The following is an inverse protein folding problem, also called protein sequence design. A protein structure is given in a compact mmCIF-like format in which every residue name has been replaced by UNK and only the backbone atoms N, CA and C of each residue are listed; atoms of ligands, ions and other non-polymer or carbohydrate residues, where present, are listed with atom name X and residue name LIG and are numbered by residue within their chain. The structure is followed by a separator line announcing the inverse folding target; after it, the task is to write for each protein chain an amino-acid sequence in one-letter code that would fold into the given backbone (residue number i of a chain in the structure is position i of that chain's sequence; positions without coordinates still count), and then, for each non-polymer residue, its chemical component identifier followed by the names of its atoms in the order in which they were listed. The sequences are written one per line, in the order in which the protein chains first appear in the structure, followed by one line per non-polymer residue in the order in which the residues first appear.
data_IF_775193953799
#
_entry.id   IF_775193953799
#
_cell.length_a   1.000
_cell.length_b   1.000
_cell.length_c   1.000
_cell.angle_alpha   90.00
_cell.angle_beta   90.00
_cell.angle_gamma   90.00
#
_symmetry.space_group_name_H-M   'P 1'
#
loop_
_entity.id
_entity.type
_entity.pdbx_description
1 polymer ?
#
# COMPACT_ATOMS: atom_id res chain seq x y z
N UNK A 1 -47.38 0.42 -81.52
CA UNK A 1 -47.68 -0.72 -80.73
C UNK A 1 -46.48 -1.30 -79.82
N UNK A 2 -45.54 -0.88 -79.12
CA UNK A 2 -44.92 -2.07 -78.04
C UNK A 2 -44.98 -1.43 -76.53
N UNK A 3 -45.50 -2.34 -76.27
CA UNK A 3 -45.32 -1.99 -74.44
C UNK A 3 -44.12 -2.40 -73.85
N UNK A 4 -43.43 -1.44 -73.37
CA UNK A 4 -42.47 -1.33 -72.41
C UNK A 4 -42.95 -2.20 -70.78
N UNK A 5 -42.42 -3.22 -70.47
CA UNK A 5 -42.17 -3.33 -69.17
C UNK A 5 -41.91 -2.71 -68.18
N UNK A 6 -41.75 -1.83 -67.00
CA UNK A 6 -40.98 -1.75 -65.97
C UNK A 6 -40.74 -2.68 -65.12
N UNK A 7 -39.84 -3.47 -64.70
CA UNK A 7 -39.52 -4.10 -63.66
C UNK A 7 -39.03 -3.80 -62.86
N UNK A 8 -39.67 -3.11 -61.53
CA UNK A 8 -38.98 -2.26 -60.44
C UNK A 8 -38.22 -3.39 -59.53
N UNK A 9 -37.50 -3.44 -59.24
CA UNK A 9 -36.33 -3.93 -58.42
C UNK A 9 -36.58 -3.14 -57.17
N UNK A 10 -37.23 -3.98 -55.86
CA UNK A 10 -37.16 -3.91 -54.50
C UNK A 10 -35.56 -3.97 -54.01
N UNK A 11 -34.24 -3.30 -53.53
CA UNK A 11 -33.58 -3.46 -53.00
C UNK A 11 -33.59 -3.53 -51.78
N UNK A 12 -34.10 -4.38 -50.69
CA UNK A 12 -34.12 -4.58 -49.34
C UNK A 12 -32.52 -4.31 -48.74
N UNK A 13 -32.03 -3.24 -48.65
CA UNK A 13 -30.68 -3.19 -48.10
C UNK A 13 -30.90 -3.78 -46.16
N UNK A 14 -30.04 -4.56 -46.22
CA UNK A 14 -29.89 -5.46 -45.00
C UNK A 14 -28.77 -4.00 -44.54
N UNK A 15 -28.85 -3.19 -43.67
CA UNK A 15 -28.57 -2.34 -42.76
C UNK A 15 -27.68 -3.54 -41.82
N UNK A 16 -26.86 -4.25 -41.74
CA UNK A 16 -25.82 -5.31 -41.08
C UNK A 16 -25.28 -3.81 -39.69
N UNK A 17 -26.40 -3.55 -39.10
CA UNK A 17 -25.52 -2.95 -37.33
C UNK A 17 -24.07 -3.54 -37.07
N UNK A 18 -23.21 -3.26 -37.84
CA UNK A 18 -21.95 -3.26 -36.84
C UNK A 18 -21.95 -3.16 -35.16
N UNK A 19 -22.41 -3.74 -34.83
CA UNK A 19 -22.27 -3.80 -33.24
C UNK A 19 -20.65 -3.26 -32.76
N UNK A 20 -20.37 -1.98 -32.27
CA UNK A 20 -19.05 -2.04 -32.47
C UNK A 20 -18.50 -2.39 -30.85
N UNK A 21 -17.68 -3.55 -31.36
CA UNK A 21 -17.53 -4.22 -29.76
C UNK A 21 -16.59 -2.89 -29.20
N UNK A 22 -17.04 -2.92 -27.77
CA UNK A 22 -16.61 -1.89 -27.19
C UNK A 22 -14.65 -2.14 -26.84
N UNK A 23 -13.77 -1.51 -27.17
CA UNK A 23 -12.55 -2.01 -26.69
C UNK A 23 -13.05 -2.49 -24.92
N UNK A 24 -12.02 -3.59 -24.87
CA UNK A 24 -12.05 -4.23 -23.46
C UNK A 24 -11.56 -3.29 -22.57
N UNK A 25 -11.92 -2.82 -21.35
CA UNK A 25 -11.71 -2.06 -20.94
C UNK A 25 -10.27 -1.74 -19.66
N UNK A 26 -9.80 -0.81 -19.67
CA UNK A 26 -8.13 -1.10 -19.44
C UNK A 26 -8.35 0.45 -18.50
N UNK A 27 -7.58 -0.71 -17.24
CA UNK A 27 -7.25 -0.16 -15.67
C UNK A 27 -5.72 0.31 -15.65
N UNK A 28 -5.36 1.32 -14.95
CA UNK A 28 -4.46 1.70 -14.76
C UNK A 28 -4.29 1.48 -12.81
N UNK A 29 -3.70 0.60 -12.49
CA UNK A 29 -3.62 0.69 -10.89
C UNK A 29 -1.95 1.35 -10.31
N UNK A 30 -1.93 2.54 -9.66
CA UNK A 30 -0.89 2.63 -9.10
C UNK A 30 -0.84 2.66 -8.11
N UNK A 31 0.41 1.95 -7.69
CA UNK A 31 0.68 1.40 -5.92
C UNK A 31 1.74 1.50 -5.70
N UNK A 32 2.24 1.19 -4.28
CA UNK A 32 3.58 1.51 -3.47
C UNK A 32 4.24 0.21 -3.83
N UNK A 33 5.65 0.18 -4.51
CA UNK A 33 6.40 -0.80 -4.57
C UNK A 33 6.53 -2.32 -3.89
N UNK A 34 6.33 -2.61 -2.61
CA UNK A 34 6.06 -3.70 -1.97
C UNK A 34 4.88 -4.70 -2.40
N UNK A 35 3.82 -3.90 -3.25
CA UNK A 35 2.56 -4.54 -3.39
C UNK A 35 2.34 -5.15 -4.77
N UNK A 36 3.74 -5.53 -4.95
CA UNK A 36 4.08 -6.28 -6.72
C UNK A 36 3.15 -7.44 -6.64
N UNK A 37 3.94 -8.44 -5.56
CA UNK A 37 3.59 -9.72 -5.53
C UNK A 37 2.32 -10.00 -5.54
N UNK A 38 1.49 -9.34 -4.44
CA UNK A 38 -0.06 -9.18 -4.15
C UNK A 38 -0.53 -8.84 -5.34
N UNK A 39 -0.78 -7.63 -6.06
CA UNK A 39 -1.15 -7.49 -7.40
C UNK A 39 -1.07 -7.87 -8.34
N UNK A 40 0.14 -8.61 -8.72
CA UNK A 40 0.01 -10.17 -9.36
C UNK A 40 -0.70 -11.02 -9.48
N UNK A 41 -0.98 -11.07 -8.29
CA UNK A 41 -2.15 -12.79 -8.23
C UNK A 41 -3.38 -12.21 -7.95
N UNK A 42 -3.71 -10.85 -7.42
CA UNK A 42 -5.01 -10.34 -7.36
C UNK A 42 -5.95 -10.44 -8.78
N UNK A 43 -4.19 -9.75 -9.76
CA UNK A 43 -4.89 -8.79 -10.87
C UNK A 43 -5.13 -9.97 -11.75
N UNK A 44 -4.89 -11.43 -11.43
CA UNK A 44 -4.98 -12.58 -12.74
C UNK A 44 -6.45 -12.89 -11.80
N UNK A 45 -6.41 -13.25 -10.69
CA UNK A 45 -8.20 -13.50 -9.89
C UNK A 45 -9.18 -12.45 -10.52
N UNK A 46 -8.93 -11.14 -10.14
CA UNK A 46 -10.41 -9.74 -10.69
C UNK A 46 -10.43 -10.41 -12.23
N UNK A 47 -9.16 -10.55 -13.03
CA UNK A 47 -9.55 -10.52 -14.47
C UNK A 47 -10.54 -12.00 -14.66
N UNK A 48 -10.32 -12.72 -14.29
CA UNK A 48 -11.33 -14.13 -14.17
C UNK A 48 -12.71 -13.96 -13.90
N UNK A 49 -12.99 -13.35 -12.36
CA UNK A 49 -14.04 -13.12 -12.03
C UNK A 49 -14.79 -11.48 -12.34
N UNK A 50 -14.26 -10.67 -13.33
CA UNK A 50 -14.75 -9.95 -14.49
C UNK A 50 -15.66 -10.43 -15.64
N UNK A 51 -14.12 -11.29 -16.07
CA UNK A 51 -14.99 -11.76 -17.31
C UNK A 51 -16.24 -13.05 -17.37
N UNK A 52 -16.06 -14.17 -16.25
CA UNK A 52 -17.09 -14.41 -15.48
C UNK A 52 -18.59 -13.72 -15.41
N UNK A 53 -18.39 -12.59 -15.22
CA UNK A 53 -20.26 -11.89 -15.25
C UNK A 53 -20.59 -10.90 -15.99
N UNK A 54 -19.28 -10.35 -17.05
CA UNK A 54 -18.78 -9.33 -17.59
C UNK A 54 -19.20 -9.92 -19.27
N UNK A 55 -18.32 -10.91 -19.45
CA UNK A 55 -18.43 -12.09 -20.83
C UNK A 55 -17.56 -11.15 -21.73
N UNK A 56 -16.27 -10.18 -20.83
CA UNK A 56 -15.39 -9.17 -21.45
C UNK A 56 -14.25 -9.09 -20.36
N UNK A 57 -13.26 -9.22 -21.49
CA UNK A 57 -11.45 -9.15 -20.59
C UNK A 57 -11.44 -8.15 -20.04
N UNK A 58 -10.62 -7.46 -18.74
CA UNK A 58 -10.01 -6.37 -18.35
C UNK A 58 -8.70 -6.38 -18.81
N UNK A 59 -7.92 -5.72 -19.04
CA UNK A 59 -6.52 -5.34 -18.68
C UNK A 59 -6.23 -3.87 -17.50
N UNK A 60 -5.64 -4.80 -16.74
CA UNK A 60 -5.02 -4.37 -15.59
C UNK A 60 -3.35 -3.30 -15.65
N UNK A 61 -3.32 -2.44 -15.96
CA UNK A 61 -1.74 -2.18 -15.89
C UNK A 61 -1.48 -1.43 -14.81
N UNK A 62 -0.25 -1.58 -14.27
CA UNK A 62 0.96 -1.35 -13.18
C UNK A 62 1.71 -0.92 -13.29
N UNK A 63 1.71 0.81 -12.05
CA UNK A 63 2.68 1.34 -11.84
C UNK A 63 3.24 1.48 -10.75
N UNK A 64 4.57 1.34 -9.67
CA UNK A 64 4.99 0.97 -8.80
C UNK A 64 5.94 1.58 -8.67
N UNK A 65 6.21 2.04 -7.05
CA UNK A 65 7.23 2.82 -6.70
C UNK A 65 7.07 3.66 -4.79
N UNK A 66 7.73 4.06 -4.63
CA UNK A 66 7.53 5.31 -3.40
C UNK A 66 6.30 5.18 -3.27
N UNK A 67 5.12 5.08 -2.13
CA UNK A 67 3.81 5.47 -2.09
C UNK A 67 3.53 7.43 -2.70
N UNK A 68 4.51 8.01 -1.86
CA UNK A 68 4.09 9.38 -1.83
C UNK A 68 4.94 9.67 -3.51
N UNK A 69 5.88 9.56 -3.87
CA UNK A 69 6.01 9.50 -5.04
C UNK A 69 4.90 9.18 -6.62
N UNK A 70 4.34 8.31 -6.25
CA UNK A 70 3.58 7.41 -7.00
C UNK A 70 2.26 8.55 -6.78
N UNK A 71 2.16 8.71 -5.80
CA UNK A 71 0.68 10.18 -5.46
C UNK A 71 1.09 11.33 -6.33
N UNK A 72 2.02 11.64 -6.01
CA UNK A 72 2.63 12.94 -6.53
C UNK A 72 2.66 12.91 -8.54
N UNK A 73 3.20 11.66 -9.07
CA UNK A 73 3.28 11.39 -10.44
C UNK A 73 1.35 11.16 -10.82
N UNK A 74 0.76 10.70 -9.92
CA UNK A 74 -0.85 10.70 -10.67
C UNK A 74 -1.14 12.69 -10.18
N UNK A 75 -0.76 13.49 -9.40
CA UNK A 75 -1.20 15.05 -9.21
C UNK A 75 -0.72 15.38 -10.77
N UNK A 76 0.54 14.93 -10.84
CA UNK A 76 1.35 15.98 -12.53
C UNK A 76 0.80 15.20 -13.95
N UNK A 77 -0.22 13.87 -13.65
CA UNK A 77 -0.76 13.83 -14.53
C UNK A 77 -0.96 12.25 -15.55
N UNK A 78 -0.47 11.62 -14.30
CA UNK A 78 -0.55 10.06 -14.38
C UNK A 78 -1.83 9.48 -14.48
N UNK A 79 -2.79 9.03 -15.47
CA UNK A 79 -3.75 9.01 -15.49
C UNK A 79 -4.56 7.55 -14.91
N UNK A 80 -4.28 7.70 -13.57
CA UNK A 80 -4.52 6.44 -12.36
C UNK A 80 -5.98 5.92 -12.53
N UNK A 81 -6.65 4.99 -13.03
CA UNK A 81 -7.70 4.71 -12.85
C UNK A 81 -8.45 4.22 -11.04
N UNK A 82 -7.34 3.69 -10.96
CA UNK A 82 -7.07 3.09 -9.10
C UNK A 82 -5.63 3.68 -8.50
N UNK A 83 -6.32 4.14 -6.73
CA UNK A 83 -4.48 4.34 -6.27
C UNK A 83 -5.09 3.54 -5.07
N UNK A 84 -3.32 2.66 -5.03
CA UNK A 84 -3.66 1.19 -4.14
C UNK A 84 -2.59 2.10 -2.57
N UNK A 85 -2.62 3.24 -1.88
CA UNK A 85 -1.86 3.70 -1.61
C UNK A 85 -0.87 3.41 0.23
N UNK A 86 0.33 3.34 0.58
CA UNK A 86 0.51 3.06 1.57
C UNK A 86 0.05 3.63 2.79
N UNK A 87 -0.29 5.20 2.54
CA UNK A 87 -0.90 5.53 3.82
C UNK A 87 -2.09 6.51 3.32
N UNK A 88 -3.10 6.99 4.18
CA UNK A 88 -4.17 7.90 4.16
C UNK A 88 -4.15 9.68 3.17
N UNK A 89 -2.76 10.07 3.98
CA UNK A 89 -1.86 11.08 3.16
C UNK A 89 -1.87 11.21 1.65
N UNK A 90 -1.27 9.92 1.14
CA UNK A 90 -0.77 10.34 -0.07
C UNK A 90 -2.16 9.73 -1.21
N UNK A 91 -3.22 9.82 -0.42
CA UNK A 91 -4.83 10.03 -0.96
C UNK A 91 -5.18 11.12 -0.62
N UNK A 92 -5.08 11.58 0.43
CA UNK A 92 -5.50 13.08 1.24
C UNK A 92 -4.79 14.47 -0.32
N UNK A 93 -3.61 13.45 -0.48
CA UNK A 93 -2.89 14.58 -1.68
C UNK A 93 -3.65 15.01 -2.73
N UNK A 94 -4.12 13.75 -3.10
CA UNK A 94 -5.15 13.69 -4.71
C UNK A 94 -5.96 14.54 -4.54
N UNK A 95 -6.95 14.18 -3.11
CA UNK A 95 -7.99 15.59 -2.76
C UNK A 95 -8.05 16.88 -2.66
N UNK A 96 -6.86 17.41 -2.05
CA UNK A 96 -5.97 18.84 -1.93
C UNK A 96 -5.50 18.75 -3.26
N UNK A 97 -4.75 18.38 -3.72
CA UNK A 97 -4.38 18.99 -5.31
C UNK A 97 -4.80 18.45 -6.28
N UNK A 98 -5.92 18.84 -6.97
CA UNK A 98 -6.68 18.84 -8.22
C UNK A 98 -7.57 18.10 -8.27
N UNK A 99 -8.47 18.14 -7.20
CA UNK A 99 -9.50 17.52 -6.46
C UNK A 99 -9.48 16.13 -7.64
N UNK A 100 -9.06 15.25 -7.83
CA UNK A 100 -8.81 14.07 -8.36
C UNK A 100 -9.41 13.16 -7.70
N UNK A 101 -9.64 13.11 -6.02
CA UNK A 101 -10.46 12.30 -5.55
C UNK A 101 -11.67 13.30 -4.08
N UNK A 102 -12.41 13.13 -4.35
CA UNK A 102 -13.18 13.85 -3.47
C UNK A 102 -12.40 13.82 -2.03
N UNK A 103 -13.06 14.93 -0.78
CA UNK A 103 -12.31 14.57 0.21
C UNK A 103 -12.94 13.42 1.22
N UNK A 104 -14.23 12.80 1.47
CA UNK A 104 -15.03 11.76 1.89
C UNK A 104 -14.68 10.73 1.45
N UNK A 105 -13.67 10.36 0.39
CA UNK A 105 -13.04 9.03 -0.41
C UNK A 105 -12.70 8.52 0.77
N UNK A 106 -12.27 8.17 2.20
CA UNK A 106 -11.98 7.20 2.74
C UNK A 106 -13.46 6.57 3.35
N UNK A 107 -14.64 7.33 3.34
CA UNK A 107 -15.95 6.47 3.92
C UNK A 107 -16.63 5.86 2.54
N UNK A 108 -15.84 5.73 1.19
CA UNK A 108 -17.25 5.50 0.16
C UNK A 108 -16.29 3.35 0.25
N UNK A 109 -15.46 3.06 0.75
CA UNK A 109 -15.25 1.51 1.07
C UNK A 109 -15.41 1.10 2.46
N UNK A 110 -15.61 -0.05 2.87
CA UNK A 110 -15.64 -0.63 4.28
C UNK A 110 -14.35 -0.21 4.81
N UNK A 111 -13.91 0.02 6.28
CA UNK A 111 -12.64 0.11 6.94
C UNK A 111 -11.96 1.27 6.77
N UNK A 112 -12.57 2.15 6.22
CA UNK A 112 -11.55 3.43 5.95
C UNK A 112 -10.94 3.02 4.45
N UNK A 113 -11.46 2.28 3.69
CA UNK A 113 -11.30 2.20 2.45
C UNK A 113 -9.85 1.45 2.09
N UNK A 114 -9.54 0.61 3.77
CA UNK A 114 -8.75 -0.06 3.79
C UNK A 114 -8.87 -1.71 3.77
N UNK A 115 -8.53 -2.30 2.52
CA UNK A 115 -9.07 -3.89 2.50
C UNK A 115 -8.25 -4.81 3.33
N UNK A 116 -6.85 -4.34 3.90
CA UNK A 116 -6.12 -5.08 5.09
C UNK A 116 -5.75 -4.68 6.00
N UNK A 117 -4.35 -4.91 6.64
CA UNK A 117 -3.71 -4.36 7.38
C UNK A 117 -2.39 -4.88 7.12
N UNK A 118 -1.44 -4.19 7.82
CA UNK A 118 -0.29 -5.06 8.15
C UNK A 118 0.55 -4.51 9.49
N UNK A 119 1.54 -4.97 10.37
CA UNK A 119 2.36 -4.78 11.25
C UNK A 119 3.60 -4.40 10.72
N UNK A 120 4.39 -3.62 11.73
CA UNK A 120 5.89 -3.65 11.51
C UNK A 120 6.09 -4.51 12.51
N UNK A 121 7.52 -5.09 11.60
CA UNK A 121 8.34 -6.03 12.40
C UNK A 121 9.51 -5.95 12.06
N UNK A 122 11.03 -6.51 12.80
CA UNK A 122 12.02 -6.58 13.00
C UNK A 122 12.55 -7.30 11.98
N UNK A 123 13.50 -7.15 11.07
CA UNK A 123 14.40 -8.41 10.31
C UNK A 123 15.73 -8.52 10.86
N UNK A 124 15.84 -9.55 11.30
CA UNK A 124 17.39 -9.53 11.81
C UNK A 124 17.90 -10.42 11.81
N UNK A 125 19.35 -10.36 11.63
CA UNK A 125 20.15 -11.58 10.80
C UNK A 125 20.28 -12.82 11.70
N UNK A 126 20.49 -13.77 10.88
CA UNK A 126 20.37 -15.69 10.93
C UNK A 126 21.27 -15.48 12.54
N UNK A 127 19.91 -16.36 13.74
CA UNK A 127 20.53 -16.61 14.49
C UNK A 127 20.48 -15.02 15.40
N UNK A 128 20.06 -13.84 15.10
CA UNK A 128 19.89 -13.14 16.49
C UNK A 128 20.97 -12.50 16.82
N UNK A 129 21.84 -11.96 16.45
CA UNK A 129 23.30 -12.02 17.14
C UNK A 129 23.65 -10.64 18.01
N UNK A 130 22.54 -10.03 17.86
CA UNK A 130 22.18 -9.27 18.82
C UNK A 130 21.57 -8.97 19.82
N UNK A 131 20.64 -10.19 19.64
CA UNK A 131 19.07 -10.56 20.96
C UNK A 131 18.40 -9.81 20.89
N UNK A 132 18.03 -8.76 19.42
CA UNK A 132 16.93 -7.76 19.42
C UNK A 132 15.51 -8.42 19.82
N UNK A 133 14.66 -8.05 20.78
CA UNK A 133 13.38 -8.58 20.55
C UNK A 133 12.53 -7.49 20.63
N UNK A 134 12.79 -6.15 20.92
CA UNK A 134 11.97 -5.15 21.04
C UNK A 134 12.41 -3.62 20.67
N UNK A 135 11.48 -2.48 20.73
CA UNK A 135 12.18 -1.33 20.32
C UNK A 135 13.08 -0.72 21.33
N UNK A 136 13.41 -0.90 22.77
CA UNK A 136 14.42 -0.77 23.33
C UNK A 136 16.12 -1.18 23.17
N UNK A 137 15.84 -2.42 22.20
CA UNK A 137 17.18 -3.05 22.21
C UNK A 137 17.72 -2.69 20.63
N UNK A 138 16.82 -1.65 20.26
CA UNK A 138 17.37 -0.75 18.67
C UNK A 138 18.32 0.53 19.14
N UNK A 139 17.98 0.82 20.31
CA UNK A 139 18.64 1.75 21.00
C UNK A 139 20.26 1.09 22.08
N UNK A 140 20.32 -0.15 21.83
CA UNK A 140 21.36 -0.27 22.11
C UNK A 140 22.69 0.10 21.54
N UNK A 141 24.00 0.50 22.56
CA UNK A 141 25.61 0.97 21.57
C UNK A 141 25.78 -0.56 20.94
N UNK A 142 26.39 0.29 19.68
CA UNK A 142 26.62 -0.68 18.30
C UNK A 142 25.73 -1.61 17.87
N UNK A 143 24.26 -1.03 17.79
CA UNK A 143 23.17 -1.65 17.06
C UNK A 143 22.91 -0.53 16.12
N UNK A 144 22.92 -1.15 14.63
CA UNK A 144 22.51 -0.30 13.54
C UNK A 144 21.09 -0.42 12.82
N UNK A 145 20.55 0.06 12.55
CA UNK A 145 19.23 0.26 12.24
C UNK A 145 18.79 0.65 10.88
N UNK A 146 18.55 -0.44 10.26
CA UNK A 146 17.93 0.00 8.86
C UNK A 146 16.24 0.28 8.51
N UNK A 147 16.04 1.30 8.05
CA UNK A 147 14.71 2.24 8.10
C UNK A 147 14.80 2.86 6.95
N UNK A 148 13.58 3.00 5.79
CA UNK A 148 13.31 4.41 5.07
C UNK A 148 13.12 5.33 5.76
N UNK A 149 13.33 6.38 4.74
CA UNK A 149 13.14 7.78 5.26
C UNK A 149 11.55 8.05 5.32
N UNK A 150 11.20 8.30 6.48
CA UNK A 150 10.18 9.07 7.03
C UNK A 150 9.60 10.03 5.95
N UNK A 151 10.37 10.87 5.40
CA UNK A 151 9.55 12.01 4.49
C UNK A 151 9.20 11.49 2.95
N UNK A 152 10.04 10.28 2.75
CA UNK A 152 9.99 9.60 1.38
C UNK A 152 8.83 8.42 1.20
N UNK A 153 9.04 7.35 2.26
CA UNK A 153 8.16 6.03 2.64
C UNK A 153 7.19 6.24 3.79
N UNK A 154 5.99 5.57 3.61
CA UNK A 154 5.35 5.27 4.39
C UNK A 154 5.60 4.07 5.79
N UNK A 155 6.38 3.24 4.83
CA UNK A 155 7.17 2.40 6.09
C UNK A 155 8.12 3.15 6.98
N UNK A 156 8.65 4.42 7.12
CA UNK A 156 8.89 4.73 7.27
C UNK A 156 8.61 5.93 8.45
N UNK A 157 7.45 6.19 7.90
CA UNK A 157 6.75 6.51 8.87
C UNK A 157 6.10 5.77 9.83
N UNK A 158 5.61 4.42 9.42
CA UNK A 158 4.93 3.52 10.61
C UNK A 158 5.63 3.04 11.43
N UNK A 159 7.36 2.57 10.74
CA UNK A 159 8.55 2.57 12.04
C UNK A 159 8.48 3.55 13.04
N UNK A 160 8.07 5.18 12.60
CA UNK A 160 8.28 6.12 13.76
C UNK A 160 7.23 6.21 14.44
N UNK A 161 6.48 6.43 13.95
CA UNK A 161 4.90 6.07 14.89
C UNK A 161 5.04 4.77 15.84
N UNK A 162 5.36 3.69 15.09
CA UNK A 162 5.65 2.75 15.91
C UNK A 162 6.09 2.36 17.43
N UNK A 163 7.62 3.43 17.22
CA UNK A 163 8.46 3.77 18.43
C UNK A 163 8.00 4.66 19.26
N UNK A 164 7.48 5.57 18.61
CA UNK A 164 6.32 6.33 19.58
C UNK A 164 5.19 6.43 20.42
N UNK A 165 4.49 5.59 19.20
CA UNK A 165 3.28 4.87 20.10
C UNK A 165 4.13 3.71 21.34
N UNK A 166 4.94 3.04 20.99
CA UNK A 166 5.71 1.71 22.22
C UNK A 166 6.35 3.20 23.16
N UNK A 167 6.59 4.07 22.96
CA UNK A 167 6.85 4.75 24.45
C UNK A 167 5.85 5.19 25.13
N UNK A 168 4.89 6.41 24.51
CA UNK A 168 3.42 6.60 25.06
C UNK A 168 2.65 5.16 25.88
N UNK A 169 2.66 4.21 24.94
CA UNK A 169 1.97 2.93 25.25
C UNK A 169 2.69 2.45 27.20
N UNK A 170 4.08 2.32 27.21
CA UNK A 170 5.04 2.26 28.61
C UNK A 170 5.49 3.42 29.51
N UNK A 171 4.34 4.41 29.65
CA UNK A 171 3.75 5.25 30.66
C UNK A 171 5.24 6.40 30.48
N UNK A 172 5.72 6.75 29.01
CA UNK A 172 6.55 7.79 28.59
C UNK A 172 5.44 8.82 28.24
N UNK A 173 5.85 10.19 27.99
CA UNK A 173 5.05 11.57 27.46
C UNK A 173 5.81 11.61 26.22
N UNK A 174 4.84 12.90 25.76
CA UNK A 174 5.62 13.14 24.03
C UNK A 174 6.77 13.68 23.88
N UNK A 175 7.29 13.76 25.13
CA UNK A 175 9.23 14.26 24.78
C UNK A 175 10.12 13.19 24.92
N UNK A 176 9.44 12.10 25.97
CA UNK A 176 9.99 10.79 25.95
C UNK A 176 9.79 10.13 24.87
N UNK A 177 8.74 10.32 24.27
CA UNK A 177 9.07 9.52 22.53
C UNK A 177 9.91 10.19 21.64
N UNK A 178 9.71 11.48 21.86
CA UNK A 178 10.68 12.53 20.93
C UNK A 178 12.24 12.37 21.05
N UNK A 179 12.42 12.06 22.20
CA UNK A 179 13.84 11.29 22.80
C UNK A 179 14.29 10.20 22.17
N UNK A 180 13.31 9.01 22.76
CA UNK A 180 13.34 8.02 22.24
C UNK A 180 13.50 7.58 20.11
N UNK A 181 12.29 8.54 20.17
CA UNK A 181 12.76 8.11 18.38
C UNK A 181 13.91 9.19 17.67
N UNK A 182 14.25 10.26 18.14
CA UNK A 182 15.89 11.05 17.99
C UNK A 182 16.57 9.97 18.39
N UNK A 183 16.63 8.99 19.55
CA UNK A 183 18.05 7.90 19.51
C UNK A 183 17.86 6.93 18.39
N UNK A 184 16.56 6.21 18.27
CA UNK A 184 16.44 5.45 17.31
C UNK A 184 16.71 5.66 16.11
N UNK A 185 16.64 6.77 14.87
CA UNK A 185 17.31 7.38 14.41
C UNK A 185 18.38 7.81 14.06
N UNK A 186 19.03 8.19 14.92
CA UNK A 186 21.12 8.48 15.70
C UNK A 186 21.68 7.05 15.18
N UNK A 187 21.00 5.45 15.29
CA UNK A 187 21.20 4.65 14.97
C UNK A 187 21.12 4.48 13.27
N UNK A 188 20.82 4.91 12.76
CA UNK A 188 20.21 4.88 11.43
C UNK A 188 21.39 5.56 10.41
N UNK A 189 22.39 4.45 10.13
CA UNK A 189 23.10 4.89 9.07
C UNK A 189 23.07 5.35 7.74
N UNK A 190 21.76 4.69 6.93
CA UNK A 190 21.66 5.25 5.64
C UNK A 190 19.68 5.28 5.62
N UNK A 191 19.54 6.27 5.29
CA UNK A 191 17.90 6.00 5.13
C UNK A 191 17.66 6.53 3.28
N UNK A 192 16.82 5.49 2.99
CA UNK A 192 16.70 4.85 1.88
C UNK A 192 15.66 5.25 1.32
N UNK A 193 15.22 5.86 -0.09
CA UNK A 193 13.95 6.93 -0.27
C UNK A 193 12.15 5.62 -0.45
N UNK A 194 12.70 4.71 0.23
CA UNK A 194 11.74 3.56 0.02
C UNK A 194 12.00 2.06 0.99
N UNK A 195 11.03 1.00 0.85
CA UNK A 195 11.12 -0.18 1.82
C UNK A 195 12.41 -0.60 1.04
N UNK A 196 11.83 -1.03 -0.54
CA UNK A 196 12.77 -2.08 -1.10
C UNK A 196 14.33 -1.41 -1.61
N UNK A 197 14.62 -0.49 -1.42
CA UNK A 197 15.84 0.47 -0.97
C UNK A 197 16.53 -0.29 0.44
N UNK A 198 15.72 0.24 1.57
CA UNK A 198 15.89 -0.59 2.89
C UNK A 198 16.08 -2.12 2.86
N UNK A 199 15.57 -2.52 2.18
CA UNK A 199 15.84 -4.40 2.19
C UNK A 199 16.94 -4.08 0.93
N UNK A 200 17.52 -3.69 0.25
CA UNK A 200 18.63 -3.75 -0.73
C UNK A 200 19.95 -3.58 0.30
N UNK A 201 19.65 -2.64 0.93
CA UNK A 201 20.99 -1.89 1.71
C UNK A 201 20.88 -3.27 2.97
N UNK A 202 20.27 -3.63 3.48
CA UNK A 202 19.93 -4.92 4.42
C UNK A 202 20.40 -6.32 3.86
N UNK A 203 19.85 -6.35 2.59
CA UNK A 203 20.07 -8.03 2.35
C UNK A 203 21.19 -7.65 1.38
N UNK A 204 21.47 -6.87 0.39
CA UNK A 204 22.40 -7.33 -0.68
C UNK A 204 23.90 -6.71 -0.07
N UNK A 205 23.57 -5.10 0.23
CA UNK A 205 24.73 -4.65 0.99
C UNK A 205 25.72 -5.05 2.56
N UNK A 206 24.79 -5.88 3.00
CA UNK A 206 24.68 -6.41 4.51
C UNK A 206 25.24 -5.07 5.71
N UNK A 207 24.67 -3.88 5.15
CA UNK A 207 24.73 -2.70 6.31
C UNK A 207 23.33 -3.39 7.52
N UNK A 208 24.05 -2.58 8.31
CA UNK A 208 23.01 -2.60 9.41
C UNK A 208 22.58 -4.65 9.97
N UNK A 209 22.24 -4.10 11.60
CA UNK A 209 21.87 -5.42 12.42
C UNK A 209 20.41 -5.93 12.12
N UNK A 210 19.64 -4.80 11.70
CA UNK A 210 18.02 -4.85 12.18
C UNK A 210 17.32 -3.83 10.80
N UNK A 211 16.38 -4.53 10.54
CA UNK A 211 15.75 -3.74 8.99
C UNK A 211 14.46 -3.65 9.81
N UNK A 212 13.74 -2.29 9.73
CA UNK A 212 12.43 -2.41 10.56
C UNK A 212 11.36 -2.24 8.92
N UNK A 213 10.80 -2.81 8.93
CA UNK A 213 9.56 -2.95 7.73
C UNK A 213 7.97 -3.72 8.19
N UNK A 214 7.55 -3.91 6.90
CA UNK A 214 5.77 -4.24 7.38
C UNK A 214 6.57 -5.90 7.58
N UNK A 215 5.25 -6.54 7.98
CA UNK A 215 5.37 -8.51 8.07
C UNK A 215 4.78 -8.91 6.77
N UNK A 216 4.63 -8.35 5.25
CA UNK A 216 4.45 -8.90 4.13
C UNK A 216 5.92 -8.49 3.14
N UNK A 217 6.35 -7.74 4.08
CA UNK A 217 8.00 -7.75 3.36
C UNK A 217 9.16 -8.27 3.71
N UNK A 218 8.51 -9.21 5.23
CA UNK A 218 9.31 -9.92 5.49
C UNK A 218 9.07 -11.49 4.69
N UNK A 219 7.49 -11.67 3.90
CA UNK A 219 7.60 -12.87 3.19
C UNK A 219 8.31 -12.36 1.89
N UNK A 220 7.99 -11.55 1.43
CA UNK A 220 9.22 -10.81 0.04
C UNK A 220 10.42 -11.26 0.25
N UNK A 221 11.26 -10.79 0.71
CA UNK A 221 12.57 -11.22 1.29
C UNK A 221 12.75 -12.33 1.45
N UNK A 222 12.01 -13.45 2.31
CA UNK A 222 12.00 -14.77 2.39
C UNK A 222 12.19 -15.95 0.77
N UNK A 223 11.10 -15.29 0.10
CA UNK A 223 11.15 -15.91 -1.62
C UNK A 223 12.44 -15.64 -1.97
N UNK A 224 12.92 -14.12 -2.10
CA UNK A 224 14.06 -14.00 -3.02
C UNK A 224 15.33 -14.39 -2.41
N UNK A 225 15.52 -14.16 -1.02
CA UNK A 225 17.14 -14.40 -0.62
C UNK A 225 16.54 -15.62 0.10
N UNK A 226 16.27 -16.31 1.14
CA UNK A 226 15.88 -17.67 0.97
C UNK A 226 15.28 -17.40 2.88
N UNK A 227 14.49 -18.28 3.42
CA UNK A 227 13.89 -17.75 4.74
C UNK A 227 15.35 -18.40 5.31
N UNK A 228 15.93 -18.77 5.51
CA UNK A 228 17.09 -19.17 6.34
C UNK A 228 18.48 -18.14 6.52
N UNK A 229 18.26 -16.95 5.90
CA UNK A 229 19.20 -16.02 5.99
C UNK A 229 19.11 -14.75 7.02
N UNK A 230 17.87 -14.76 7.64
CA UNK A 230 17.19 -14.12 8.88
C UNK A 230 16.39 -14.68 9.47
N UNK A 231 15.89 -14.07 10.61
CA UNK A 231 14.70 -13.90 11.62
C UNK A 231 13.85 -13.05 11.55
N UNK A 232 12.63 -13.40 11.60
CA UNK A 232 11.27 -12.39 11.76
C UNK A 232 10.99 -11.79 13.54
N UNK A 233 11.58 -10.65 14.31
CA UNK A 233 10.78 -10.47 15.39
C UNK A 233 9.80 -9.43 15.15
N UNK A 234 8.95 -9.68 16.05
CA UNK A 234 7.60 -9.13 16.41
C UNK A 234 7.55 -8.20 17.48
N UNK A 235 7.80 -6.49 17.43
CA UNK A 235 7.75 -6.13 18.10
C UNK A 235 6.18 -5.93 19.48
N UNK A 236 6.61 -5.61 20.77
CA UNK A 236 5.41 -5.56 21.65
C UNK A 236 4.85 -4.93 20.53
N UNK A 237 4.72 -3.82 20.28
CA UNK A 237 3.49 -2.50 20.23
C UNK A 237 3.69 -2.18 18.52
N UNK A 238 3.12 -2.44 17.47
CA UNK A 238 2.52 -1.87 16.59
C UNK A 238 2.27 -0.74 16.32
N UNK A 239 2.29 0.13 15.34
CA UNK A 239 0.83 1.00 14.50
C UNK A 239 0.67 0.03 13.93
N UNK A 240 -0.69 0.06 13.76
CA UNK A 240 -1.35 -0.76 12.32
C UNK A 240 -1.63 -0.18 10.91
N UNK A 241 -0.95 -0.72 10.03
CA UNK A 241 -0.89 0.23 8.66
C UNK A 241 -2.11 -0.42 8.26
N UNK A 242 -2.81 0.55 7.99
CA UNK A 242 -4.09 0.67 6.79
C UNK A 242 -3.97 0.90 5.20
N UNK A 243 -3.01 -0.08 4.56
CA UNK A 243 -3.17 0.95 3.20
C UNK A 243 -4.38 1.30 2.34
N UNK A 244 -5.07 2.26 2.41
CA UNK A 244 -5.74 2.81 1.50
C UNK A 244 -5.64 2.59 0.16
N UNK A 245 -7.28 2.71 -0.43
CA UNK A 245 -7.23 2.77 -1.92
C UNK A 245 -8.64 3.22 -2.40
N UNK A 246 -8.49 3.90 -3.69
CA UNK A 246 -9.54 5.20 -3.87
C UNK A 246 -9.60 4.82 -5.38
N UNK A 247 -10.75 4.58 -6.59
CA UNK A 247 -10.96 5.62 -7.65
C UNK A 247 -10.45 6.75 -7.74
N UNK A 248 -9.79 7.25 -8.99
CA UNK A 248 -9.36 8.32 -8.70
C UNK A 248 -10.30 8.69 -10.28
N UNK A 249 -11.60 10.02 -9.39
CA UNK A 249 -12.67 10.06 -10.49
C UNK A 249 -12.82 10.85 -11.04
N UNK A 250 -11.89 12.29 -11.49
CA UNK A 250 -12.13 12.73 -12.73
C UNK A 250 -10.97 11.70 -13.63
N UNK A 251 -10.34 11.38 -13.45
CA UNK A 251 -9.59 9.95 -14.62
C UNK A 251 -10.65 9.29 -14.72
N UNK A 252 -11.45 8.58 -14.17
CA UNK A 252 -12.23 7.11 -14.39
C UNK A 252 -13.53 7.99 -15.11
N UNK A 253 -13.87 8.60 -15.08
CA UNK A 253 -15.21 9.87 -15.66
C UNK A 253 -15.25 10.30 -17.37
N UNK A 254 -13.61 10.89 -17.61
CA UNK A 254 -13.20 10.89 -18.53
C UNK A 254 -12.52 9.75 -19.55
N UNK A 255 -12.22 8.82 -18.88
CA UNK A 255 -12.45 7.79 -19.71
C UNK A 255 -13.14 6.71 -19.86
N UNK A 256 -14.28 6.74 -18.97
CA UNK A 256 -15.70 5.44 -19.09
C UNK A 256 -14.95 4.50 -18.65
N UNK A 257 -14.01 4.23 -17.58
CA UNK A 257 -13.67 3.31 -16.79
C UNK A 257 -13.78 3.20 -15.50
N UNK A 258 -15.00 4.13 -14.95
CA UNK A 258 -15.79 4.08 -13.64
C UNK A 258 -15.94 2.42 -12.74
N UNK A 259 -17.25 1.80 -14.11
CA UNK A 259 -17.74 0.70 -13.58
C UNK A 259 -16.87 -0.57 -13.03
N UNK A 260 -15.64 -0.68 -14.03
CA UNK A 260 -14.71 -2.02 -13.86
C UNK A 260 -13.53 -1.23 -12.71
N UNK A 261 -13.15 -0.11 -12.70
CA UNK A 261 -12.49 0.56 -11.25
C UNK A 261 -13.32 0.38 -10.01
N UNK A 262 -14.88 0.63 -10.11
CA UNK A 262 -15.05 0.46 -8.90
C UNK A 262 -14.98 -1.22 -8.52
N UNK A 263 -15.23 -1.94 -9.47
CA UNK A 263 -15.84 -3.17 -9.49
C UNK A 263 -14.00 -4.02 -8.99
N UNK A 264 -13.20 -3.42 -9.53
CA UNK A 264 -11.79 -3.67 -9.22
C UNK A 264 -11.72 -2.92 -7.76
N UNK A 265 -11.96 -2.71 -6.84
CA UNK A 265 -11.67 -2.18 -5.89
C UNK A 265 -12.36 -2.89 -4.67
N UNK A 266 -13.49 -2.86 -4.82
CA UNK A 266 -14.85 -3.67 -3.96
C UNK A 266 -14.09 -5.40 -4.19
N UNK A 267 -13.39 -6.25 -5.02
CA UNK A 267 -13.23 -6.98 -5.21
C UNK A 267 -12.20 -7.54 -3.44
N UNK A 268 -11.36 -6.45 -3.34
CA UNK A 268 -10.72 -6.63 -2.58
C UNK A 268 -11.35 -7.03 -1.10
N UNK A 269 -12.40 -7.51 -1.13
CA UNK A 269 -13.43 -7.53 -0.04
C UNK A 269 -14.04 -8.51 -0.18
N UNK A 270 -13.66 -8.94 -1.34
CA UNK A 270 -14.59 -10.65 -1.24
C UNK A 270 -13.40 -11.77 -0.75
N UNK A 271 -14.22 -12.75 -0.45
CA UNK A 271 -13.61 -13.59 0.44
C UNK A 271 -12.21 -14.09 -0.59
N UNK A 272 -12.23 -14.21 -2.12
CA UNK A 272 -11.37 -14.67 -2.82
C UNK A 272 -10.31 -13.32 -2.83
N UNK A 273 -10.37 -12.19 -2.44
CA UNK A 273 -9.89 -11.11 -2.40
C UNK A 273 -9.09 -11.15 -0.98
N UNK A 274 -9.29 -11.53 -0.02
CA UNK A 274 -9.00 -11.47 1.05
C UNK A 274 -8.42 -12.73 1.28
N UNK A 275 -8.25 -14.01 0.73
CA UNK A 275 -7.29 -15.13 0.66
C UNK A 275 -6.15 -15.09 0.20
N UNK A 276 -6.25 -13.73 -1.32
CA UNK A 276 -5.09 -13.91 -1.99
C UNK A 276 -4.28 -12.68 -0.30
N UNK A 277 -5.33 -11.63 0.14
CA UNK A 277 -4.10 -10.64 0.43
C UNK A 277 -3.24 -11.51 1.66
N UNK A 278 -4.34 -12.65 2.61
CA UNK A 278 -3.70 -13.57 3.75
C UNK A 278 -2.78 -14.38 2.93
N UNK A 279 -3.06 -14.81 1.79
CA UNK A 279 -1.63 -15.28 1.10
C UNK A 279 -0.51 -15.12 0.92
N UNK A 280 -0.49 -13.47 0.94
CA UNK A 280 0.85 -12.78 0.46
C UNK A 280 1.21 -11.46 2.06
N UNK A 281 0.38 -12.22 2.91
CA UNK A 281 1.01 -11.80 4.30
C UNK A 281 0.15 -10.67 4.58
N UNK A 282 -0.73 -9.93 4.31
CA UNK A 282 -1.42 -8.85 4.81
C UNK A 282 -2.23 -9.82 5.61
N UNK A 283 -3.08 -8.80 6.67
CA UNK A 283 -3.77 -9.18 7.47
C UNK A 283 -5.02 -8.94 6.71
N UNK A 284 -5.68 -10.39 6.39
CA UNK A 284 -7.16 -10.25 5.81
C UNK A 284 -8.39 -9.27 7.40
N UNK A 285 -9.13 -8.07 6.40
CA UNK A 285 -10.36 -7.66 7.17
C UNK A 285 -11.60 -9.10 7.35
N UNK A 286 -11.36 -9.66 7.03
CA UNK A 286 -12.88 -11.04 6.68
C UNK A 286 -12.15 -11.85 8.29
N UNK A 287 -12.72 -12.04 9.32
CA UNK A 287 -12.54 -12.87 10.44
C UNK A 287 -12.45 -14.39 10.12
N UNK A 288 -13.16 -14.88 9.12
CA UNK A 288 -13.28 -16.07 8.83
C UNK A 288 -11.79 -16.44 8.17
N UNK A 289 -11.36 -15.52 7.21
CA UNK A 289 -10.13 -15.69 6.80
C UNK A 289 -9.17 -15.37 7.54
N UNK A 290 -9.33 -14.34 8.24
CA UNK A 290 -8.02 -14.38 9.26
C UNK A 290 -7.91 -15.42 10.21
N UNK A 291 -8.64 -16.08 10.53
CA UNK A 291 -8.84 -17.27 11.57
C UNK A 291 -8.55 -18.76 10.63
N UNK A 292 -8.58 -19.21 9.53
CA UNK A 292 -8.08 -19.92 8.56
C UNK A 292 -6.38 -19.33 8.74
N UNK A 293 -5.80 -18.25 8.77
CA UNK A 293 -4.48 -18.02 8.40
C UNK A 293 -3.66 -17.54 10.19
N UNK A 294 -4.58 -17.90 11.37
CA UNK A 294 -3.98 -17.67 12.18
C UNK A 294 -2.50 -17.93 12.99
N UNK A 295 -2.08 -18.93 12.46
CA UNK A 295 -0.22 -19.92 12.68
C UNK A 295 0.43 -18.78 11.77
N UNK A 296 -0.06 -18.07 10.96
CA UNK A 296 0.75 -17.05 9.79
C UNK A 296 1.08 -15.58 10.19
N UNK A 297 -0.38 -15.34 11.16
CA UNK A 297 -0.50 -13.61 11.75
C UNK A 297 -0.22 -13.93 13.22
N UNK A 298 0.95 -13.71 13.89
CA UNK A 298 1.06 -13.50 15.43
C UNK A 298 0.22 -12.56 15.66
N UNK A 299 -0.48 -12.70 17.01
CA UNK A 299 -0.93 -11.47 18.23
C UNK A 299 0.02 -10.49 17.85
N UNK A 300 -0.52 -9.00 17.43
CA UNK A 300 0.42 -8.01 17.41
C UNK A 300 -0.73 -6.78 18.51
N UNK A 301 -0.05 -6.37 19.46
CA UNK A 301 -0.89 -5.18 20.50
C UNK A 301 -0.68 -4.32 18.83
N UNK A 302 -2.06 -3.90 18.67
CA UNK A 302 -1.56 -2.72 17.53
C UNK A 302 -2.22 -1.54 18.34
N UNK A 303 -1.60 -0.33 17.64
CA UNK A 303 -2.05 0.78 18.28
C UNK A 303 -3.12 1.55 16.78
N UNK A 304 -3.85 2.22 16.86
CA UNK A 304 -4.49 2.83 15.91
C UNK A 304 -3.86 4.08 15.49
N UNK A 305 -3.42 4.71 14.76
CA UNK A 305 -2.49 6.00 14.25
C UNK A 305 -3.70 7.10 15.03
N UNK A 306 -5.16 7.09 14.06
CA UNK A 306 -5.75 8.12 14.13
C UNK A 306 -6.44 8.56 15.60
N UNK A 307 -6.63 7.29 16.54
CA UNK A 307 -7.10 7.56 18.05
C UNK A 307 -5.51 7.96 19.05
N UNK A 308 -4.10 7.88 18.75
CA UNK A 308 -3.24 8.19 19.02
C UNK A 308 -2.38 9.36 18.77
N UNK A 309 -2.56 9.92 17.72
CA UNK A 309 -1.91 10.76 16.98
C UNK A 309 -2.92 11.97 16.40
N UNK A 310 -4.52 11.40 16.44
CA UNK A 310 -5.26 12.31 15.56
C UNK A 310 -5.16 11.95 13.95
N UNK A 311 -5.96 12.44 13.23
CA UNK A 311 -6.20 12.15 11.60
C UNK A 311 -4.44 11.82 10.79
N UNK A 312 -4.70 11.70 9.59
CA UNK A 312 -3.27 11.86 8.82
C UNK A 312 -2.66 13.22 8.60
N UNK A 313 -3.79 13.74 8.28
CA UNK A 313 -3.74 15.31 7.97
C UNK A 313 -2.51 16.01 9.15
N UNK A 314 -3.50 15.92 10.69
CA UNK A 314 -2.71 16.10 11.69
C UNK A 314 -1.42 15.48 12.19
N UNK A 315 -1.13 14.43 11.79
CA UNK A 315 -0.08 13.44 11.83
C UNK A 315 1.19 13.71 11.10
N UNK A 316 0.60 14.28 9.48
CA UNK A 316 1.97 14.78 8.46
C UNK A 316 2.05 16.03 8.84
N UNK A 317 1.46 17.16 9.51
CA UNK A 317 1.54 17.90 9.71
C UNK A 317 2.58 18.48 10.97
N UNK A 318 2.10 17.35 11.79
CA UNK A 318 3.05 17.43 13.08
C UNK A 318 4.22 16.91 13.06
N UNK A 319 4.30 15.90 12.55
CA UNK A 319 5.80 15.33 12.60
C UNK A 319 6.54 14.95 11.19
N UNK A 320 5.93 15.05 9.69
CA UNK A 320 6.51 14.67 9.29
C UNK A 320 6.73 16.18 7.92
N UNK A 321 5.70 17.15 7.89
CA UNK A 321 6.25 18.38 7.03
C UNK A 321 7.86 18.61 7.31
N UNK A 322 7.93 19.74 6.37
CA UNK A 322 9.21 20.60 6.39
C UNK A 322 9.09 21.48 7.82
N UNK A 323 10.20 21.25 8.66
CA UNK A 323 9.81 21.82 9.70
C UNK A 323 9.93 21.22 10.88
N UNK A 324 8.29 19.51 10.88
CA UNK A 324 8.34 19.04 11.39
C UNK A 324 8.86 18.66 12.85
N UNK A 325 8.40 17.86 13.89
CA UNK A 325 9.39 16.92 14.56
C UNK A 325 10.43 15.90 14.17
N UNK A 326 9.94 15.36 12.93
CA UNK A 326 11.34 14.49 12.03
C UNK A 326 12.21 15.43 11.98
N UNK A 327 11.87 16.72 11.22
CA UNK A 327 13.48 17.53 10.95
C UNK A 327 14.02 17.83 11.99
N UNK A 328 13.17 17.81 13.21
CA UNK A 328 13.74 18.37 14.68
C UNK A 328 14.76 17.33 15.41
N UNK A 329 14.63 16.08 14.67
CA UNK A 329 15.17 14.89 15.55
C UNK A 329 16.41 14.45 14.77
N UNK A 330 16.18 14.46 13.49
CA UNK A 330 17.03 14.21 12.02
C UNK A 330 17.04 15.05 10.93
N UNK A 331 17.85 16.10 11.79
CA UNK A 331 18.48 17.46 11.21
C UNK A 331 19.20 16.82 9.61
N UNK A 332 18.71 17.60 8.35
CA UNK A 332 19.22 17.18 7.08
C UNK A 332 20.76 17.62 6.90
N UNK A 333 21.90 16.68 6.90
CA UNK A 333 23.06 16.59 6.99
C UNK A 333 23.84 18.05 5.65
#
# INVERSE_FOLDING_TARGET
MKKIFAASLLAAGLALGSAAQAAAPSLLNVSYDVMRDFYKDYNAAFQKHWEAEHKENATIQMSFGGSSKQARSVIDGLPADVITMNMATDINALADNGELVPKDWVTRLPNNSAPFTSATVFIVRKGNPKALKDWPDLVKEGVEVVVPNPKTSGNGRYTYLSAWGYTLKNGGDEAAAKKFVGELFSHVPVLDTGGRGATTTFMTNHIGDVLVTFENEAEMIAREFGRDQFEVVYPSVSAEAEPPVSVVDKVVDKKGTRAVAEAYLKYLWSPEGQEIAAANYLRPRDPAVLAKYKDRFPKVDFLSVEKTFGDWRTVQKTHFNDGGVFDQIYPAK
#
